data_IF_884988982188
#
_entry.id   IF_884988982188
#
_cell.length_a   1.000
_cell.length_b   1.000
_cell.length_c   1.000
_cell.angle_alpha   90.00
_cell.angle_beta   90.00
_cell.angle_gamma   90.00
#
_symmetry.space_group_name_H-M   'P 1'
#
loop_
_entity.id
_entity.type
_entity.pdbx_description
1 polymer ?
#
# COMPACT_ATOMS: atom_id res chain seq x y z
N UNK A 1 -0.05 10.66 7.78
CA UNK A 1 1.18 10.99 6.71
C UNK A 1 -0.19 10.89 5.91
N UNK A 2 0.33 11.34 4.81
CA UNK A 2 -0.41 12.52 3.45
C UNK A 2 -1.84 10.98 3.45
N UNK A 3 -2.61 11.53 3.37
CA UNK A 3 -3.79 10.45 2.97
C UNK A 3 -4.14 10.15 1.87
N UNK A 4 -2.90 9.84 1.24
CA UNK A 4 -2.77 9.74 -0.72
C UNK A 4 -2.91 8.08 -0.84
N UNK A 5 -3.48 7.65 -1.48
CA UNK A 5 -4.32 6.29 -1.78
C UNK A 5 -3.50 5.42 -2.31
N UNK A 6 -2.28 6.03 -3.17
CA UNK A 6 -0.97 5.47 -3.40
C UNK A 6 -0.14 5.86 -4.12
N UNK A 7 0.86 5.86 -3.69
CA UNK A 7 2.29 6.74 -4.12
C UNK A 7 3.38 5.54 -4.51
N UNK A 8 3.76 7.05 -5.64
CA UNK A 8 5.22 6.39 -6.52
C UNK A 8 6.59 6.98 -5.16
N UNK A 9 7.06 6.26 -4.73
CA UNK A 9 8.36 6.58 -4.08
C UNK A 9 9.25 6.59 -4.78
N UNK A 10 10.08 7.68 -4.30
CA UNK A 10 11.60 8.04 -5.28
C UNK A 10 12.35 7.94 -4.44
N UNK A 11 13.31 6.91 -5.12
CA UNK A 11 14.59 5.87 -4.09
C UNK A 11 15.90 6.96 -3.97
N UNK A 12 16.14 7.25 -2.58
CA UNK A 12 17.51 7.70 -2.48
C UNK A 12 18.60 6.23 -2.43
N UNK A 13 19.77 6.05 -3.56
CA UNK A 13 20.49 4.80 -3.22
C UNK A 13 21.37 4.95 -1.49
N UNK A 14 21.61 3.55 -1.62
CA UNK A 14 21.92 2.00 -2.27
C UNK A 14 21.39 1.02 -1.48
N UNK A 15 19.89 1.65 -1.70
CA UNK A 15 18.76 0.62 -1.19
C UNK A 15 18.10 -0.62 -2.11
N UNK A 16 17.58 -1.75 -2.10
CA UNK A 16 17.55 -2.60 -3.31
C UNK A 16 16.01 -2.22 -3.66
N UNK A 17 15.38 -1.61 -2.86
CA UNK A 17 13.88 -1.50 -3.02
C UNK A 17 12.48 -0.92 -1.67
N UNK A 18 11.61 -0.28 -2.21
CA UNK A 18 11.07 0.69 -1.36
C UNK A 18 9.68 -0.13 -1.13
N UNK A 19 9.03 -0.23 0.01
CA UNK A 19 8.05 -0.53 -0.01
C UNK A 19 6.96 1.21 0.77
N UNK A 20 5.84 1.18 -0.43
CA UNK A 20 5.28 2.41 -0.02
C UNK A 20 3.42 2.06 0.57
N UNK A 21 3.25 2.52 1.82
CA UNK A 21 2.43 2.80 2.59
C UNK A 21 1.43 3.45 3.03
N UNK A 22 0.32 3.33 1.81
CA UNK A 22 -0.85 4.05 1.60
C UNK A 22 -1.44 4.22 2.86
N UNK A 23 -2.76 5.52 2.95
CA UNK A 23 -3.17 5.28 4.24
C UNK A 23 -4.11 4.08 4.44
N UNK A 24 -4.43 3.77 5.76
CA UNK A 24 -5.43 3.33 6.24
C UNK A 24 -6.76 3.27 6.03
N UNK A 25 -7.32 3.29 5.43
CA UNK A 25 -8.97 3.12 5.11
C UNK A 25 -9.87 1.99 5.39
N UNK A 26 -11.04 2.29 5.83
CA UNK A 26 -12.35 1.14 5.76
C UNK A 26 -12.67 0.62 4.47
N UNK A 27 -12.82 -0.04 3.91
CA UNK A 27 -13.60 -0.86 2.65
C UNK A 27 -14.24 -2.33 3.29
N UNK A 28 -14.99 -2.36 2.55
CA UNK A 28 -15.89 -3.26 1.95
C UNK A 28 -15.16 -4.07 1.53
N UNK A 29 -15.02 -5.60 2.01
CA UNK A 29 -14.40 -6.81 1.65
C UNK A 29 -15.30 -8.02 1.41
N UNK A 30 -15.53 -8.67 0.55
CA UNK A 30 -15.96 -10.22 0.51
C UNK A 30 -14.78 -10.69 1.46
N UNK A 31 -15.22 -12.00 2.49
CA UNK A 31 -14.33 -12.79 3.17
C UNK A 31 -15.81 -13.71 3.76
N UNK A 32 -15.45 -15.04 3.50
CA UNK A 32 -16.65 -16.21 3.68
C UNK A 32 -18.20 -15.74 3.08
N UNK A 33 -17.61 -15.28 1.59
CA UNK A 33 -19.02 -14.90 1.09
C UNK A 33 -20.23 -13.96 1.97
N UNK A 34 -19.23 -13.20 3.04
CA UNK A 34 -20.16 -12.04 3.56
C UNK A 34 -19.11 -10.75 3.20
N UNK A 35 -20.11 -10.14 3.21
CA UNK A 35 -19.45 -8.41 3.38
C UNK A 35 -19.04 -7.96 4.38
N UNK A 36 -18.02 -7.84 4.41
CA UNK A 36 -17.04 -7.28 5.86
C UNK A 36 -16.55 -5.82 5.15
N UNK A 37 -17.06 -4.75 6.42
CA UNK A 37 -15.81 -3.36 6.31
C UNK A 37 -14.84 -3.86 7.00
N UNK A 38 -13.43 -3.94 6.60
CA UNK A 38 -12.16 -3.40 7.56
C UNK A 38 -11.55 -2.06 7.35
N UNK A 39 -10.54 -2.13 7.84
CA UNK A 39 -9.20 -0.72 7.83
C UNK A 39 -8.39 -1.53 7.20
N UNK A 40 -7.99 -1.63 6.00
CA UNK A 40 -7.05 -1.73 5.03
C UNK A 40 -6.04 -1.09 4.85
N UNK A 41 -4.84 -1.23 4.62
CA UNK A 41 -3.67 -0.51 4.09
C UNK A 41 -3.78 -0.63 2.94
N UNK A 42 -3.44 -0.11 2.04
CA UNK A 42 -3.00 -0.16 0.49
C UNK A 42 -1.42 -0.02 0.32
N UNK A 43 -0.45 -1.38 -0.14
CA UNK A 43 0.53 -1.26 -0.12
C UNK A 43 1.31 -1.18 -1.68
N UNK A 44 2.53 -0.60 -2.27
CA UNK A 44 3.28 -0.91 -2.82
C UNK A 44 4.66 -1.06 -3.30
N UNK A 45 5.15 -2.18 -4.01
CA UNK A 45 6.76 -2.28 -3.68
C UNK A 45 7.20 -2.11 -4.82
N UNK A 46 8.00 -1.28 -4.71
CA UNK A 46 8.99 -1.32 -6.09
C UNK A 46 10.09 -1.56 -5.77
N UNK A 47 10.75 -2.51 -6.23
CA UNK A 47 11.87 -3.38 -6.76
C UNK A 47 13.33 -2.29 -7.48
N UNK A 48 14.18 -2.78 -7.18
CA UNK A 48 15.22 -1.81 -8.16
C UNK A 48 15.71 -3.11 -9.19
N UNK A 49 14.89 -2.45 -10.15
CA UNK A 49 15.70 -3.17 -11.87
C UNK A 49 16.76 -3.01 -11.99
N UNK A 50 17.98 -3.20 -11.86
CA UNK A 50 19.27 -2.99 -12.61
C UNK A 50 19.67 -3.45 -13.80
#
# INVERSE_FOLDING_TARGET
>A
MFGTHAFTAIIVPPQSGIIALGEVKKEAKVIDNKIEIRDICLQHFHPIIE
#
